data_IF_959159828440
#
_entry.id   IF_959159828440
#
_cell.length_a   1.000
_cell.length_b   1.000
_cell.length_c   1.000
_cell.angle_alpha   90.00
_cell.angle_beta   90.00
_cell.angle_gamma   90.00
#
_symmetry.space_group_name_H-M   'P 1'
#
loop_
_entity.id
_entity.type
_entity.pdbx_description
1 polymer ?
#
# COMPACT_ATOMS: atom_id res chain seq x y z
N UNK A 1 9.31 7.83 9.50
CA UNK A 1 8.08 8.33 9.79
C UNK A 1 7.19 8.13 9.38
N UNK A 2 6.08 7.93 10.29
CA UNK A 2 4.77 7.35 10.04
C UNK A 2 3.49 7.86 9.36
N UNK A 3 3.61 6.79 7.83
CA UNK A 3 2.45 7.27 7.33
C UNK A 3 1.07 6.65 7.60
N UNK A 4 -0.09 6.69 7.92
CA UNK A 4 -1.46 6.18 7.36
C UNK A 4 -1.84 6.24 5.92
N UNK A 5 -2.05 5.02 5.56
CA UNK A 5 -2.33 4.88 4.04
C UNK A 5 -3.46 4.30 3.88
N UNK A 6 -4.30 4.72 2.71
CA UNK A 6 -5.56 3.95 2.76
C UNK A 6 -5.33 3.48 0.93
N UNK A 7 -5.82 2.42 0.95
CA UNK A 7 -5.42 2.05 -0.33
C UNK A 7 -7.10 1.36 -1.39
N UNK A 8 -7.80 2.43 -1.76
CA UNK A 8 -8.90 1.28 -2.62
C UNK A 8 -8.54 0.90 -4.26
N UNK A 9 -8.51 -0.33 -4.53
CA UNK A 9 -8.20 -0.90 -5.52
C UNK A 9 -9.23 -1.37 -6.41
N UNK A 10 -9.43 -0.56 -7.78
CA UNK A 10 -10.44 -0.98 -8.55
C UNK A 10 -9.70 -1.32 -9.96
N UNK A 11 -9.51 -2.59 -10.03
CA UNK A 11 -9.12 -2.97 -11.48
C UNK A 11 -10.37 -3.10 -12.24
N UNK A 12 -10.19 -2.57 -13.31
CA UNK A 12 -11.76 -2.30 -14.27
C UNK A 12 -11.82 -4.33 -15.07
N UNK A 13 -12.64 -4.37 -15.21
CA UNK A 13 -13.94 -5.34 -15.24
C UNK A 13 -13.10 -5.81 -16.99
N UNK A 14 -12.90 -5.18 -17.66
CA UNK A 14 -12.22 -5.21 -18.96
C UNK A 14 -11.08 -5.54 -19.06
N UNK A 15 -10.27 -6.05 -18.17
CA UNK A 15 -8.99 -6.03 -18.08
C UNK A 15 -9.07 -7.72 -17.59
N UNK A 16 -8.18 -8.90 -18.97
CA UNK A 16 -8.38 -10.08 -19.04
C UNK A 16 -7.72 -10.71 -17.38
N UNK A 17 -8.26 -11.80 -17.33
CA UNK A 17 -8.51 -12.03 -15.94
C UNK A 17 -7.04 -12.65 -15.46
N UNK A 18 -6.43 -13.33 -16.59
CA UNK A 18 -4.96 -13.68 -16.37
C UNK A 18 -3.59 -12.57 -16.46
N UNK A 19 -4.02 -10.78 -16.67
CA UNK A 19 -3.47 -10.25 -16.71
C UNK A 19 -3.76 -9.28 -15.33
N UNK A 20 -5.11 -9.68 -15.19
CA UNK A 20 -5.22 -9.47 -13.44
C UNK A 20 -4.76 -10.09 -12.49
N UNK A 21 -4.50 -10.97 -12.49
CA UNK A 21 -3.82 -12.09 -11.61
C UNK A 21 -2.60 -12.38 -11.77
N UNK A 22 -1.84 -11.74 -13.14
CA UNK A 22 0.10 -11.60 -13.26
C UNK A 22 0.19 -10.27 -12.32
N UNK A 23 -0.74 -9.13 -12.59
CA UNK A 23 -0.69 -8.00 -11.81
C UNK A 23 -0.81 -7.96 -10.31
N UNK A 24 -1.75 -8.84 -9.33
CA UNK A 24 -1.81 -9.34 -8.16
C UNK A 24 -0.69 -10.00 -7.74
N UNK A 25 -0.59 -10.93 -8.56
CA UNK A 25 1.34 -11.50 -8.27
C UNK A 25 2.04 -11.27 -7.40
N UNK A 26 2.02 -10.00 -8.89
CA UNK A 26 3.90 -9.01 -8.69
C UNK A 26 3.48 -7.84 -7.72
N UNK A 27 2.27 -7.63 -7.26
CA UNK A 27 1.64 -6.85 -5.89
C UNK A 27 2.18 -7.30 -4.74
N UNK A 28 1.67 -8.58 -4.79
CA UNK A 28 1.94 -9.55 -3.54
C UNK A 28 3.71 -9.44 -3.75
N UNK A 29 4.16 -10.53 -4.43
CA UNK A 29 5.84 -10.14 -4.30
C UNK A 29 6.24 -8.72 -4.11
N UNK A 30 6.18 -7.70 -4.24
CA UNK A 30 6.87 -6.60 -4.29
C UNK A 30 6.09 -5.72 -2.52
N UNK A 31 4.74 -6.22 -2.35
CA UNK A 31 3.98 -5.95 -0.97
C UNK A 31 5.42 -6.86 0.33
N UNK A 32 5.37 -8.00 -0.42
CA UNK A 32 6.33 -8.82 0.81
C UNK A 32 7.94 -8.38 0.99
N UNK A 33 8.14 -8.21 -0.23
CA UNK A 33 9.96 -7.71 -0.20
C UNK A 33 9.55 -6.29 0.39
N UNK A 34 8.91 -5.32 0.49
CA UNK A 34 8.66 -3.63 2.00
C UNK A 34 8.66 -4.03 3.01
N UNK A 35 7.35 -5.34 2.96
CA UNK A 35 7.35 -5.74 4.39
C UNK A 35 8.18 -6.16 5.11
N UNK A 36 8.97 -7.22 4.58
CA UNK A 36 10.55 -7.59 4.66
C UNK A 36 11.74 -6.41 5.04
N UNK A 37 11.77 -5.47 4.31
CA UNK A 37 12.29 -4.31 4.92
C UNK A 37 12.55 -3.59 5.67
N UNK A 38 10.54 -3.56 6.42
CA UNK A 38 10.59 -2.84 7.77
C UNK A 38 9.74 -1.38 7.39
N UNK A 39 9.63 -1.73 6.00
CA UNK A 39 8.58 -0.14 5.04
C UNK A 39 7.87 0.00 5.60
N UNK A 40 6.88 -1.39 5.85
CA UNK A 40 5.57 -1.60 5.59
C UNK A 40 5.28 -2.45 6.58
N UNK A 41 4.90 -2.06 7.95
CA UNK A 41 4.91 -2.57 9.95
C UNK A 41 3.57 -3.49 9.45
N UNK A 42 2.67 -2.46 8.77
CA UNK A 42 1.12 -2.90 9.33
C UNK A 42 0.31 -2.92 8.17
N UNK A 43 -0.48 -3.36 7.90
CA UNK A 43 -1.33 -4.25 6.57
C UNK A 43 -2.22 -5.02 6.91
N UNK A 44 -3.18 -4.09 6.63
CA UNK A 44 -4.55 -4.94 6.96
C UNK A 44 -6.18 -4.57 5.89
N UNK A 45 -6.61 -5.62 5.86
CA UNK A 45 -8.15 -5.40 4.97
C UNK A 45 -9.20 -5.05 5.47
N UNK A 46 -9.67 -3.48 4.71
CA UNK A 46 -10.96 -3.44 5.07
C UNK A 46 -12.09 -3.76 4.72
N UNK A 47 -12.42 -4.58 6.00
CA UNK A 47 -13.29 -5.45 5.55
C UNK A 47 -14.26 -5.06 4.86
N UNK A 48 -15.06 -6.24 4.11
CA UNK A 48 -15.88 -6.12 2.72
C UNK A 48 -15.86 -5.22 1.80
N UNK A 49 -14.40 -4.67 1.86
CA UNK A 49 -13.92 -3.59 0.33
C UNK A 49 -12.28 -4.22 -0.01
N UNK A 50 -12.32 -4.04 -1.47
CA UNK A 50 -11.41 -4.34 -1.81
C UNK A 50 -10.14 -3.42 -1.32
N UNK A 51 -9.94 -3.23 -0.68
CA UNK A 51 -9.25 -1.83 0.11
C UNK A 51 -8.29 -2.18 1.42
N UNK A 52 -7.30 -1.70 1.40
CA UNK A 52 -6.43 -2.29 2.58
C UNK A 52 -6.14 -0.30 3.15
N UNK A 53 -6.03 -0.61 4.90
CA UNK A 53 -5.39 0.39 5.80
C UNK A 53 -3.93 0.00 5.82
N UNK A 54 -2.78 0.59 5.91
CA UNK A 54 -1.55 0.54 5.78
C UNK A 54 -1.20 1.53 6.95
N UNK A 55 0.11 1.15 7.91
CA UNK A 55 1.35 2.08 8.17
C UNK A 55 2.29 1.43 6.86
N UNK A 56 3.29 3.20 7.24
CA UNK A 56 4.48 2.78 5.96
C UNK A 56 5.31 3.51 7.38
N UNK A 57 6.53 3.20 7.33
CA UNK A 57 7.96 3.42 8.15
C UNK A 57 8.44 4.12 7.15
N UNK A 58 9.10 5.31 6.92
CA UNK A 58 9.98 5.94 5.77
C UNK A 58 10.90 6.83 6.28
N UNK A 59 12.03 7.41 5.89
CA UNK A 59 12.77 8.56 6.05
C UNK A 59 11.97 9.73 5.17
N UNK A 60 11.64 9.76 4.27
CA UNK A 60 11.04 11.13 4.11
C UNK A 60 9.35 11.07 2.98
N UNK A 61 8.86 12.11 2.40
CA UNK A 61 7.95 11.71 1.50
C UNK A 61 7.90 11.23 0.31
N UNK A 62 9.47 11.62 -0.10
CA UNK A 62 10.24 10.92 -1.81
C UNK A 62 9.78 9.53 -1.69
N UNK A 63 10.32 8.94 -0.40
CA UNK A 63 11.08 7.51 -0.30
C UNK A 63 9.30 6.74 -0.29
N UNK A 64 8.23 7.34 0.26
CA UNK A 64 7.14 6.99 0.43
C UNK A 64 6.11 7.15 -1.11
N UNK A 65 6.30 8.01 -1.91
CA UNK A 65 5.88 8.19 -3.20
C UNK A 65 6.64 7.26 -4.01
N UNK A 66 7.74 6.81 -4.06
CA UNK A 66 8.55 5.90 -4.90
C UNK A 66 7.88 4.25 -4.62
N UNK A 67 7.84 4.47 -3.13
CA UNK A 67 7.12 3.10 -2.84
C UNK A 67 5.53 2.60 -3.15
N UNK A 68 4.61 3.51 -3.12
CA UNK A 68 3.77 3.45 -3.53
C UNK A 68 3.52 3.47 -4.98
N UNK A 69 4.46 4.17 -5.73
CA UNK A 69 4.50 4.24 -7.38
C UNK A 69 5.01 3.06 -7.86
N UNK A 70 6.01 2.69 -7.05
CA UNK A 70 6.37 1.00 -7.40
C UNK A 70 5.25 -0.33 -7.11
N UNK A 71 4.30 0.14 -7.11
CA UNK A 71 3.14 -1.32 -6.97
C UNK A 71 2.73 -1.01 -7.93
N UNK A 72 2.65 -2.79 -8.74
CA UNK A 72 2.00 -2.98 -10.18
C UNK A 72 0.82 -2.54 -9.61
N UNK A 73 0.09 -2.52 -8.60
CA UNK A 73 -1.58 -1.98 -8.53
C UNK A 73 -1.77 -0.52 -8.92
N UNK A 74 -0.49 0.33 -8.96
CA UNK A 74 -0.52 1.85 -8.38
C UNK A 74 -1.93 2.34 -9.42
N UNK A 75 -1.70 2.18 -11.01
CA UNK A 75 -2.42 2.80 -11.92
C UNK A 75 -3.73 2.64 -12.12
N UNK A 76 -4.44 1.55 -10.60
CA UNK A 76 -5.70 1.14 -10.44
C UNK A 76 -6.11 1.49 -8.77
N UNK A 77 -5.27 1.85 -8.24
CA UNK A 77 -5.95 2.90 -7.09
C UNK A 77 -5.73 3.68 -6.75
N UNK A 78 -7.34 4.37 -5.69
CA UNK A 78 -7.26 5.79 -5.01
C UNK A 78 -6.59 5.34 -3.60
N UNK A 79 -5.34 6.35 -3.65
CA UNK A 79 -4.70 6.48 -2.50
C UNK A 79 -4.64 7.81 -1.60
N UNK A 80 -5.08 7.51 -0.17
CA UNK A 80 -5.25 8.69 1.03
C UNK A 80 -3.79 8.28 2.08
N UNK A 81 -3.08 9.71 1.68
CA UNK A 81 -1.95 9.49 2.75
C UNK A 81 -2.39 10.19 3.81
N UNK A 82 -1.54 10.18 5.29
CA UNK A 82 -2.13 11.11 5.96
C UNK A 82 -0.48 10.31 7.32
N UNK A 83 0.22 12.06 7.37
CA UNK A 83 1.73 11.87 8.11
C UNK A 83 0.81 11.49 9.62
N UNK A 84 1.89 11.17 10.28
CA UNK A 84 1.26 10.67 11.65
C UNK A 84 2.52 11.23 12.32
N UNK A 85 2.22 11.82 13.43
CA UNK A 85 3.21 11.84 14.40
C UNK A 85 3.18 10.97 15.64
N UNK A 86 4.36 11.22 16.55
CA UNK A 86 4.51 10.41 18.24
C UNK A 86 3.29 10.99 18.66
N UNK A 87 3.21 10.35 18.90
CA UNK A 87 1.64 10.26 20.05
C UNK A 87 2.36 11.04 21.75
N UNK A 88 1.77 12.12 22.31
CA UNK A 88 3.03 12.06 23.63
C UNK A 88 2.72 11.39 24.88
N UNK A 89 1.52 10.28 24.88
CA UNK A 89 1.43 9.18 25.67
C UNK A 89 1.82 7.96 25.02
N UNK A 90 2.02 7.95 23.90
CA UNK A 90 2.30 6.59 23.69
C UNK A 90 3.88 6.01 24.27
N UNK A 91 3.67 4.60 24.79
CA UNK A 91 4.09 4.17 25.74
C UNK A 91 5.55 3.58 24.64
#
# INVERSE_FOLDING_TARGET
MLFHVQMDVKIPDTLPAEQADAIKAAEKARAIEIQQAGKWPHLWRVVGRYANVSIFDVESNDELHALLSSLPLFPYMTIQVTPLARHPSAI
#
